data_IF_475105691444
#
_entry.id   IF_475105691444
#
_cell.length_a   1.000
_cell.length_b   1.000
_cell.length_c   1.000
_cell.angle_alpha   90.00
_cell.angle_beta   90.00
_cell.angle_gamma   90.00
#
_symmetry.space_group_name_H-M   'P 1'
#
loop_
_entity.id
_entity.type
_entity.pdbx_description
1 polymer ?
#
# COMPACT_ATOMS: atom_id res chain seq x y z
N UNK A 1 -13.43 -17.18 20.10
CA UNK A 1 -12.57 -17.74 19.43
C UNK A 1 -11.20 -16.88 18.98
N UNK A 2 -11.95 -15.92 18.45
CA UNK A 2 -10.32 -14.92 18.47
C UNK A 2 -9.95 -13.98 19.87
N UNK A 3 -10.89 -14.10 20.78
CA UNK A 3 -10.14 -13.22 21.82
C UNK A 3 -9.09 -14.26 22.94
N UNK A 4 -9.22 -15.50 22.94
CA UNK A 4 -8.45 -16.32 23.20
C UNK A 4 -8.02 -17.80 22.57
N UNK A 5 -7.45 -17.24 20.68
CA UNK A 5 -6.97 -18.49 20.03
C UNK A 5 -5.82 -19.36 20.88
N UNK A 6 -6.49 -20.63 20.91
CA UNK A 6 -5.22 -21.51 20.95
C UNK A 6 -4.08 -21.80 20.33
N UNK A 7 -3.08 -22.18 20.44
CA UNK A 7 -1.45 -22.22 20.07
C UNK A 7 -1.64 -22.70 18.47
N UNK A 8 -2.73 -23.84 18.72
CA UNK A 8 -3.22 -24.29 17.05
C UNK A 8 -3.39 -23.61 16.00
N UNK A 9 -4.64 -22.79 16.60
CA UNK A 9 -5.64 -21.54 15.50
C UNK A 9 -4.95 -20.42 15.13
N UNK A 10 -3.80 -19.92 15.90
CA UNK A 10 -3.03 -19.23 15.82
C UNK A 10 -1.82 -19.07 14.97
N UNK A 11 -1.35 -20.50 14.84
CA UNK A 11 -0.02 -20.95 13.29
C UNK A 11 -1.22 -21.75 12.04
N UNK A 12 -1.99 -21.75 12.26
CA UNK A 12 -2.83 -22.77 11.24
C UNK A 12 -3.24 -21.65 10.07
N UNK A 13 -1.94 -22.59 8.88
CA UNK A 13 -2.36 -21.32 7.44
C UNK A 13 -4.20 -21.38 6.71
N UNK A 14 -4.66 -22.44 7.33
CA UNK A 14 -6.09 -22.65 6.77
C UNK A 14 -6.43 -21.38 7.52
N UNK A 15 -6.66 -21.20 8.82
CA UNK A 15 -7.51 -20.75 9.71
C UNK A 15 -6.99 -18.77 9.11
N UNK A 16 -5.39 -18.53 9.25
CA UNK A 16 -5.00 -17.57 8.64
C UNK A 16 -5.52 -17.20 7.14
N UNK A 17 -5.76 -17.95 6.21
CA UNK A 17 -5.94 -17.61 4.83
C UNK A 17 -7.60 -17.17 5.27
N UNK A 18 -8.56 -18.04 5.78
CA UNK A 18 -9.79 -17.57 6.30
C UNK A 18 -10.12 -16.42 7.11
N UNK A 19 -9.22 -15.68 7.77
CA UNK A 19 -9.18 -14.51 8.04
C UNK A 19 -8.92 -13.62 7.19
N UNK A 20 -7.78 -14.02 6.38
CA UNK A 20 -7.41 -12.76 5.29
C UNK A 20 -8.45 -12.54 4.43
N UNK A 21 -9.00 -13.44 3.62
CA UNK A 21 -9.87 -13.66 2.93
C UNK A 21 -11.33 -13.54 3.02
N UNK A 22 -12.38 -13.65 4.36
CA UNK A 22 -13.32 -13.71 4.40
C UNK A 22 -13.54 -12.62 5.74
N UNK A 23 -12.87 -12.50 6.26
CA UNK A 23 -13.21 -11.88 8.01
C UNK A 23 -12.43 -10.52 7.60
N UNK A 24 -11.24 -10.41 7.09
CA UNK A 24 -10.81 -8.83 6.94
C UNK A 24 -11.40 -8.44 5.94
N UNK A 25 -11.98 -8.72 4.39
CA UNK A 25 -12.96 -8.45 3.98
C UNK A 25 -14.20 -7.63 3.94
N UNK A 26 -14.72 -8.60 5.19
CA UNK A 26 -16.02 -8.07 5.80
C UNK A 26 -16.06 -7.22 7.20
N UNK A 27 -15.16 -6.90 7.64
CA UNK A 27 -14.37 -5.79 8.82
C UNK A 27 -13.88 -4.60 7.67
N UNK A 28 -13.46 -4.90 6.61
CA UNK A 28 -13.23 -3.62 5.80
C UNK A 28 -14.87 -3.07 5.53
N UNK A 29 -15.48 -3.63 4.90
CA UNK A 29 -17.09 -3.36 4.44
C UNK A 29 -17.62 -2.87 5.55
N UNK A 30 -17.90 -2.97 6.70
CA UNK A 30 -18.03 -2.76 7.88
C UNK A 30 -17.45 -1.87 8.50
N UNK A 31 -16.52 -1.35 8.42
CA UNK A 31 -15.41 -0.33 8.48
C UNK A 31 -16.20 0.98 8.34
N UNK A 32 -16.40 1.39 7.34
CA UNK A 32 -17.22 2.42 6.96
C UNK A 32 -18.97 2.19 7.16
N UNK A 33 -19.66 1.31 8.06
CA UNK A 33 -21.12 1.42 8.12
C UNK A 33 -21.13 3.06 8.82
N UNK A 34 -22.39 3.83 8.12
CA UNK A 34 -22.97 4.81 9.02
C UNK A 34 -23.77 4.05 10.59
N UNK A 35 -24.12 3.24 10.52
CA UNK A 35 -24.35 2.61 11.60
C UNK A 35 -23.36 2.40 13.02
N UNK A 36 -23.36 3.23 14.10
CA UNK A 36 -22.05 3.49 15.25
C UNK A 36 -21.94 1.76 15.60
N UNK A 37 -22.80 0.72 15.85
CA UNK A 37 -22.81 -0.28 16.86
C UNK A 37 -21.70 -1.34 15.64
N UNK A 38 -22.17 -1.30 14.40
CA UNK A 38 -21.69 -2.01 13.70
C UNK A 38 -20.38 -1.79 13.58
N UNK A 39 -20.42 -0.81 13.11
CA UNK A 39 -18.79 -0.21 13.42
C UNK A 39 -17.81 -0.26 14.38
N UNK A 40 -18.47 0.27 15.59
CA UNK A 40 -17.97 -0.73 17.02
C UNK A 40 -17.33 -1.62 17.24
N UNK A 41 -18.21 -2.97 16.72
CA UNK A 41 -18.13 -4.26 16.59
C UNK A 41 -16.81 -4.48 15.64
N UNK A 42 -16.96 -4.35 14.34
CA UNK A 42 -15.86 -3.98 13.76
C UNK A 42 -14.64 -3.66 14.13
N UNK A 43 -14.23 -2.56 14.94
CA UNK A 43 -12.96 -2.17 15.54
C UNK A 43 -12.79 -2.91 16.49
N UNK A 44 -13.63 -3.54 17.21
CA UNK A 44 -13.60 -4.66 18.31
C UNK A 44 -12.65 -5.59 17.73
N UNK A 45 -13.45 -6.28 16.80
CA UNK A 45 -12.37 -7.63 16.45
C UNK A 45 -11.10 -7.10 15.54
N UNK A 46 -11.38 -6.18 14.96
CA UNK A 46 -9.68 -5.46 14.37
C UNK A 46 -8.89 -5.76 15.19
N UNK A 47 -9.03 -5.22 16.76
CA UNK A 47 -8.07 -4.71 17.89
C UNK A 47 -8.10 -6.31 18.28
N UNK A 48 -8.76 -7.02 18.30
CA UNK A 48 -8.29 -8.73 18.95
C UNK A 48 -7.43 -9.19 17.85
N UNK A 49 -7.66 -9.36 16.59
CA UNK A 49 -6.79 -9.94 15.07
C UNK A 49 -5.57 -8.98 15.42
N UNK A 50 -5.32 -7.32 16.12
CA UNK A 50 -3.80 -6.90 16.10
C UNK A 50 -2.97 -7.39 17.45
N UNK A 51 -4.24 -8.16 18.13
CA UNK A 51 -3.32 -8.54 19.29
C UNK A 51 -3.08 -10.03 19.18
N UNK A 52 -3.41 -10.93 18.40
CA UNK A 52 -3.59 -12.63 18.45
C UNK A 52 -3.04 -12.82 16.98
N UNK A 53 -3.38 -12.18 15.87
CA UNK A 53 -3.03 -12.41 14.35
C UNK A 53 -2.13 -11.41 13.72
N UNK A 54 -1.48 -10.53 14.46
CA UNK A 54 -0.96 -9.39 13.86
C UNK A 54 0.33 -9.88 12.66
N UNK A 55 1.19 -11.24 13.03
CA UNK A 55 2.44 -11.57 12.45
C UNK A 55 2.04 -11.70 11.23
N UNK A 56 1.08 -12.66 10.72
CA UNK A 56 0.47 -12.30 9.42
C UNK A 56 -0.46 -11.86 8.82
N UNK A 57 -1.03 -10.41 9.11
CA UNK A 57 -2.17 -9.81 8.64
C UNK A 57 -1.37 -8.35 8.35
N UNK A 58 -0.01 -8.34 8.00
CA UNK A 58 0.38 -7.08 7.72
C UNK A 58 -0.11 -5.68 6.67
N UNK A 59 -0.71 -6.28 5.78
CA UNK A 59 -1.11 -5.33 4.53
C UNK A 59 -2.44 -5.24 4.93
N UNK A 60 -3.37 -6.33 5.62
CA UNK A 60 -4.72 -5.73 6.28
C UNK A 60 -5.03 -4.85 7.37
N UNK A 61 -3.85 -4.89 8.02
CA UNK A 61 -3.26 -4.07 8.69
C UNK A 61 -3.45 -2.54 8.69
N UNK A 62 -2.28 -2.25 7.91
CA UNK A 62 -2.47 -1.17 6.83
C UNK A 62 -3.47 -0.43 6.16
N UNK A 63 -3.97 -1.19 5.44
CA UNK A 63 -5.32 -0.87 5.02
C UNK A 63 -6.48 -0.41 6.18
N UNK A 64 -6.85 -0.97 7.00
CA UNK A 64 -7.50 -0.77 8.07
C UNK A 64 -7.26 0.42 9.08
N UNK A 65 -5.80 0.31 9.07
CA UNK A 65 -5.23 2.07 9.50
C UNK A 65 -5.75 3.42 8.69
N UNK A 66 -5.36 3.27 7.55
CA UNK A 66 -4.70 4.18 6.69
C UNK A 66 -6.62 4.23 6.11
N UNK A 67 -7.41 3.27 5.71
CA UNK A 67 -8.42 3.85 5.33
C UNK A 67 -9.78 3.58 5.78
N UNK A 68 -9.60 3.33 7.18
CA UNK A 68 -10.54 3.23 8.02
C UNK A 68 -10.47 4.01 9.19
N UNK A 69 -9.51 3.83 10.16
CA UNK A 69 -9.57 4.25 11.26
C UNK A 69 -9.02 5.66 11.12
N UNK A 70 -7.64 6.08 10.64
CA UNK A 70 -7.46 7.39 10.32
C UNK A 70 -8.67 8.49 9.15
N UNK A 71 -8.85 7.68 8.24
CA UNK A 71 -9.77 8.39 7.07
C UNK A 71 -11.06 8.59 7.80
N UNK A 72 -11.63 7.88 9.17
CA UNK A 72 -12.63 8.38 10.10
C UNK A 72 -12.32 9.66 10.78
N UNK A 73 -11.24 9.76 11.80
CA UNK A 73 -10.69 11.15 12.34
C UNK A 73 -10.82 12.00 11.59
N UNK A 74 -9.96 11.98 10.13
CA UNK A 74 -9.64 13.34 8.91
C UNK A 74 -10.75 13.39 8.45
N UNK A 75 -12.00 12.98 8.62
CA UNK A 75 -13.03 13.10 7.80
C UNK A 75 -14.00 14.24 8.00
N UNK A 76 -14.29 15.24 8.12
CA UNK A 76 -15.38 15.77 8.46
C UNK A 76 -17.05 15.85 8.20
N UNK A 77 -17.22 14.48 7.67
CA UNK A 77 -18.92 13.63 7.48
C UNK A 77 -18.60 12.83 8.24
N UNK A 78 -17.54 12.00 9.13
CA UNK A 78 -17.69 11.17 10.22
C UNK A 78 -18.61 11.92 11.35
N UNK A 79 -19.72 11.09 11.65
CA UNK A 79 -19.84 11.68 13.18
C UNK A 79 -19.17 11.26 14.12
N UNK A 80 -19.35 12.49 15.05
CA UNK A 80 -18.72 12.45 16.73
C UNK A 80 -18.89 11.11 17.46
N UNK A 81 -19.50 9.86 17.25
CA UNK A 81 -19.79 8.76 17.94
C UNK A 81 -18.80 8.05 17.20
N UNK A 82 -18.38 7.99 15.93
CA UNK A 82 -17.57 6.97 15.05
C UNK A 82 -15.87 7.75 15.65
N UNK A 83 -15.65 9.13 15.87
CA UNK A 83 -14.65 9.52 15.86
C UNK A 83 -14.23 9.14 17.65
N UNK A 84 -14.90 8.78 18.47
CA UNK A 84 -15.29 8.54 19.79
C UNK A 84 -14.59 7.05 19.79
N UNK A 85 -14.96 6.19 19.31
CA UNK A 85 -14.80 4.55 18.82
C UNK A 85 -13.33 4.34 18.54
N UNK A 86 -13.07 5.46 17.50
CA UNK A 86 -11.37 5.45 16.87
C UNK A 86 -10.57 5.87 17.96
N UNK A 87 -10.90 6.70 18.70
CA UNK A 87 -9.65 7.82 19.92
C UNK A 87 -9.96 6.79 20.60
N UNK A 88 -10.77 6.00 20.68
CA UNK A 88 -10.73 4.72 22.42
C UNK A 88 -9.88 3.83 21.50
N UNK A 89 -10.14 2.89 20.73
CA UNK A 89 -9.36 2.28 20.17
C UNK A 89 -7.77 2.23 19.82
N UNK A 90 -7.57 4.23 19.38
CA UNK A 90 -6.07 4.33 19.33
C UNK A 90 -5.39 4.52 20.32
N UNK A 91 -6.16 4.88 21.57
CA UNK A 91 -5.91 4.44 22.83
C UNK A 91 -4.53 3.52 23.53
N UNK A 92 -5.99 2.18 23.22
CA UNK A 92 -5.72 0.69 23.35
C UNK A 92 -4.17 0.31 22.75
N UNK A 93 -4.23 0.59 21.41
CA UNK A 93 -2.58 0.45 20.55
C UNK A 93 -1.53 1.61 21.14
N UNK A 94 -2.02 2.61 21.30
CA UNK A 94 -1.06 3.78 22.29
C UNK A 94 -0.37 3.13 23.43
N UNK A 95 -1.62 2.64 24.25
CA UNK A 95 -1.18 1.78 25.63
C UNK A 95 -0.30 0.40 25.37
N UNK A 96 0.05 0.50 24.34
CA UNK A 96 0.96 -0.73 24.20
C UNK A 96 2.14 -1.06 23.44
N UNK A 97 3.50 -0.27 24.01
CA UNK A 97 4.33 -0.07 23.59
C UNK A 97 5.02 -1.26 22.85
N UNK A 98 5.17 -2.31 22.73
CA UNK A 98 5.37 -3.14 21.42
C UNK A 98 4.42 -2.88 20.17
N UNK A 99 2.93 -3.06 20.62
CA UNK A 99 2.75 -2.70 19.05
C UNK A 99 3.04 -1.12 18.62
N UNK A 100 3.19 -0.07 19.58
CA UNK A 100 3.79 1.21 18.55
C UNK A 100 5.25 0.61 17.82
N UNK A 101 5.77 0.24 18.39
CA UNK A 101 7.37 -0.61 18.00
C UNK A 101 7.18 -1.63 16.74
N UNK A 102 6.27 -2.07 16.96
CA UNK A 102 5.70 -3.00 16.29
C UNK A 102 5.34 -2.53 14.73
N UNK A 103 4.41 -1.22 14.78
CA UNK A 103 3.42 0.11 13.87
C UNK A 103 4.89 0.53 13.31
N UNK A 104 6.14 1.07 13.89
CA UNK A 104 6.97 2.11 13.38
C UNK A 104 8.06 1.11 12.70
N UNK A 105 8.20 -0.12 13.20
CA UNK A 105 9.54 -1.04 12.26
C UNK A 105 9.08 -1.66 11.21
N UNK A 106 7.63 -2.11 11.38
CA UNK A 106 7.06 -2.84 9.95
C UNK A 106 6.15 -2.25 9.20
N UNK A 107 6.25 -0.59 9.44
CA UNK A 107 5.27 0.10 8.15
C UNK A 107 6.17 1.20 7.87
N UNK A 108 6.14 2.50 8.77
CA UNK A 108 7.75 3.31 8.67
C UNK A 108 8.55 3.69 8.19
N UNK A 109 9.46 2.06 8.69
CA UNK A 109 10.67 1.25 7.98
C UNK A 109 10.61 0.45 7.15
N UNK A 110 9.85 0.88 6.24
CA UNK A 110 9.18 -0.49 5.44
C UNK A 110 8.98 0.47 3.95
N UNK A 111 9.84 0.23 3.06
CA UNK A 111 9.94 1.17 1.80
C UNK A 111 8.63 0.90 1.13
N UNK A 112 7.93 -0.66 1.29
CA UNK A 112 6.88 -0.97 0.58
C UNK A 112 5.69 -0.61 1.31
N UNK A 113 5.30 0.10 2.35
CA UNK A 113 4.18 0.15 3.45
C UNK A 113 4.15 2.05 3.42
N UNK A 114 2.72 2.28 3.91
CA UNK A 114 2.76 3.33 3.90
C UNK A 114 3.24 3.99 5.94
N UNK A 115 3.36 5.15 6.01
CA UNK A 115 3.55 5.73 7.09
C UNK A 115 2.73 6.09 8.31
N UNK A 116 2.36 4.38 9.21
CA UNK A 116 1.11 4.47 9.84
C UNK A 116 1.55 5.51 11.47
N UNK A 117 2.68 5.01 11.61
CA UNK A 117 3.22 5.90 12.66
C UNK A 117 2.80 7.35 13.02
N UNK A 118 3.64 7.72 12.45
CA UNK A 118 3.88 9.27 11.86
C UNK A 118 2.77 9.69 11.26
N UNK A 119 1.52 9.17 10.22
CA UNK A 119 -0.02 9.87 10.15
C UNK A 119 -0.42 9.84 11.34
N UNK A 120 -0.49 8.69 12.53
CA UNK A 120 -1.37 9.04 13.35
C UNK A 120 -0.88 10.10 14.27
N UNK A 121 0.65 10.15 14.63
CA UNK A 121 1.00 10.42 15.67
C UNK A 121 0.58 12.57 15.17
N UNK A 122 0.77 12.67 13.78
CA UNK A 122 0.54 13.79 13.26
C UNK A 122 -1.16 14.34 13.26
N UNK A 123 -2.24 13.18 12.87
CA UNK A 123 -3.40 13.18 12.82
C UNK A 123 -3.79 13.89 14.69
N UNK A 124 -3.64 12.25 15.49
CA UNK A 124 -3.66 13.13 17.04
C UNK A 124 -3.16 14.83 17.42
N UNK A 125 -1.99 14.63 16.87
CA UNK A 125 -1.74 16.37 16.65
C UNK A 125 -2.49 17.68 16.53
N UNK A 126 -2.80 17.00 14.96
CA UNK A 126 -4.48 18.22 14.84
C UNK A 126 -5.65 17.92 14.95
N UNK A 127 -5.96 16.46 15.95
CA UNK A 127 -7.11 16.83 17.00
C UNK A 127 -7.37 17.90 18.06
N UNK A 128 -5.54 17.25 18.55
CA UNK A 128 -5.52 18.37 19.59
C UNK A 128 -5.46 19.64 19.40
N UNK A 129 -4.83 20.52 18.69
CA UNK A 129 -4.83 21.39 18.11
C UNK A 129 -6.34 21.78 17.48
N UNK A 130 -7.47 21.08 17.52
CA UNK A 130 -8.36 21.13 17.31
C UNK A 130 -8.92 22.01 15.49
N UNK A 131 -8.18 21.35 14.91
CA UNK A 131 -8.14 21.34 13.31
C UNK A 131 -9.24 20.11 12.51
N UNK A 132 -10.15 19.45 13.42
CA UNK A 132 -11.30 18.55 12.64
C UNK A 132 -12.54 18.85 13.79
N UNK A 133 -12.79 19.96 12.69
CA UNK A 133 -13.95 20.45 12.80
C UNK A 133 -15.46 19.40 12.55
N UNK A 134 -15.81 18.84 13.67
CA UNK A 134 -16.81 18.32 13.70
C UNK A 134 -18.35 18.90 12.47
N UNK A 135 -18.33 18.36 11.96
CA UNK A 135 -19.63 18.51 11.11
C UNK A 135 -20.92 19.35 11.71
N UNK A 136 -21.45 20.25 11.18
CA UNK A 136 -22.85 20.56 11.47
C UNK A 136 -24.18 19.99 11.04
N UNK A 137 -24.31 19.03 11.11
CA UNK A 137 -25.19 18.06 11.34
C UNK A 137 -26.60 18.07 12.47
N UNK A 138 -27.41 18.89 12.41
CA UNK A 138 -28.05 18.95 13.65
C UNK A 138 -28.44 19.68 14.39
N UNK A 139 -29.50 19.88 15.03
CA UNK A 139 -30.16 21.26 15.97
C UNK A 139 -28.95 20.89 17.68
N UNK A 140 -28.65 21.01 17.64
CA UNK A 140 -27.24 21.03 18.36
C UNK A 140 -26.97 22.13 18.70
N UNK A 141 -26.89 22.78 20.27
CA UNK A 141 -26.46 23.73 20.83
C UNK A 141 -24.97 24.03 20.93
N UNK A 142 -24.87 25.37 20.45
CA UNK A 142 -23.34 25.62 20.35
C UNK A 142 -22.88 25.09 21.54
N UNK A 143 -23.01 25.25 22.36
CA UNK A 143 -22.40 25.04 24.04
C UNK A 143 -22.01 23.49 23.40
N UNK A 144 -23.07 22.18 23.02
CA UNK A 144 -22.79 20.72 22.96
C UNK A 144 -21.83 20.35 22.51
N UNK A 145 -21.70 21.40 20.99
CA UNK A 145 -20.70 21.18 20.07
C UNK A 145 -19.24 21.53 20.78
N UNK A 146 -19.22 22.80 21.22
CA UNK A 146 -18.09 22.82 21.81
C UNK A 146 -17.82 22.26 23.29
N UNK A 147 -18.52 21.37 24.12
CA UNK A 147 -18.19 20.43 24.67
C UNK A 147 -17.19 19.11 23.97
N UNK A 148 -18.11 18.67 23.52
CA UNK A 148 -17.59 17.96 21.94
C UNK A 148 -16.70 17.86 21.73
N UNK A 149 -16.32 19.16 21.05
CA UNK A 149 -14.63 19.27 20.42
C UNK A 149 -13.90 19.59 21.51
N UNK A 150 -14.01 19.96 22.76
CA UNK A 150 -13.11 19.45 23.47
C UNK A 150 -12.74 18.43 24.15
N UNK A 151 -13.81 17.54 24.36
CA UNK A 151 -13.54 15.98 24.82
C UNK A 151 -12.48 15.49 23.63
N UNK A 152 -13.11 15.74 22.48
CA UNK A 152 -12.09 15.25 21.02
C UNK A 152 -11.06 15.97 21.19
N UNK A 153 -10.14 16.91 21.67
CA UNK A 153 -9.23 17.74 21.79
C UNK A 153 -7.78 16.84 22.96
N UNK A 154 -9.07 17.33 24.32
CA UNK A 154 -8.33 16.35 24.93
C UNK A 154 -7.76 14.68 25.15
N UNK A 155 -8.47 14.02 24.33
CA UNK A 155 -8.05 12.93 24.00
C UNK A 155 -7.43 12.69 22.90
N UNK A 156 -7.19 13.41 21.70
CA UNK A 156 -5.93 13.67 21.16
C UNK A 156 -4.71 13.85 21.58
N UNK A 157 -4.94 14.81 22.39
CA UNK A 157 -3.35 14.96 23.06
C UNK A 157 -3.55 13.61 24.69
N UNK A 158 -4.53 13.12 24.85
CA UNK A 158 -3.88 12.24 25.92
C UNK A 158 -3.11 10.73 25.03
N UNK A 159 -3.75 10.77 24.00
CA UNK A 159 -2.91 9.43 22.71
C UNK A 159 -1.78 9.74 22.80
N UNK A 160 -1.43 10.89 22.22
CA UNK A 160 -0.03 11.75 21.93
C UNK A 160 0.81 11.54 23.13
N UNK A 161 0.26 11.73 24.63
CA UNK A 161 1.35 11.57 26.61
C UNK A 161 1.41 9.85 25.83
N UNK A 162 0.21 8.88 26.05
CA UNK A 162 0.28 7.62 25.88
C UNK A 162 1.59 7.10 25.26
N UNK A 163 1.37 7.58 23.86
CA UNK A 163 2.66 6.96 23.08
C UNK A 163 3.94 7.66 23.58
N UNK A 164 4.17 8.94 24.58
CA UNK A 164 5.24 9.57 25.06
C UNK A 164 5.87 8.34 26.05
N UNK A 165 4.77 8.36 27.05
CA UNK A 165 4.93 7.59 28.04
C UNK A 165 4.91 5.48 27.85
N UNK A 166 4.18 5.29 26.56
CA UNK A 166 4.69 3.96 26.58
C UNK A 166 6.09 3.86 25.98
N UNK A 167 6.81 4.74 24.98
CA UNK A 167 8.33 4.76 24.18
C UNK A 167 9.20 4.96 25.87
N UNK A 168 8.55 5.77 26.80
CA UNK A 168 9.64 6.02 27.69
C UNK A 168 9.66 4.61 28.60
N UNK A 169 9.00 4.36 28.91
CA UNK A 169 8.67 2.96 29.71
C UNK A 169 9.43 1.78 28.93
N UNK A 170 9.37 1.60 27.68
CA UNK A 170 9.75 0.65 26.41
C UNK A 170 11.46 0.54 26.66
N UNK A 171 11.78 2.25 26.39
CA UNK A 171 13.06 2.32 26.21
C UNK A 171 13.65 2.36 27.53
N UNK A 172 13.45 2.18 28.83
CA UNK A 172 13.95 1.83 30.03
C UNK A 172 13.85 0.39 30.41
N UNK A 173 12.86 -0.48 29.72
CA UNK A 173 13.10 -1.70 29.84
C UNK A 173 14.04 -2.38 28.72
N UNK A 174 14.46 -1.80 27.97
CA UNK A 174 15.60 -1.83 27.02
C UNK A 174 17.22 -1.87 27.89
N UNK A 175 17.17 -0.88 28.85
CA UNK A 175 18.16 -0.55 29.51
C UNK A 175 18.60 -1.79 30.46
N UNK A 176 17.32 -2.23 31.42
CA UNK A 176 17.36 -3.19 32.28
C UNK A 176 17.28 -4.42 31.95
N UNK A 177 16.48 -4.77 31.09
CA UNK A 177 16.90 -6.25 30.42
C UNK A 177 17.01 -6.22 28.39
N UNK A 178 18.66 -6.47 28.03
CA UNK A 178 18.78 -6.27 26.92
C UNK A 178 18.37 -7.45 26.28
N UNK A 179 18.12 -8.59 26.67
CA UNK A 179 18.24 -10.08 26.02
C UNK A 179 16.15 -10.11 25.77
N UNK A 180 15.88 -9.10 26.54
CA UNK A 180 14.41 -9.93 25.98
C UNK A 180 13.53 -9.76 25.05
N UNK A 181 14.03 -9.13 23.78
CA UNK A 181 13.66 -8.65 22.64
C UNK A 181 12.91 -9.79 21.66
N UNK A 182 11.55 -9.89 21.93
CA UNK A 182 10.77 -10.53 20.81
C UNK A 182 10.91 -9.72 19.41
N UNK A 183 11.81 -9.56 18.43
CA UNK A 183 11.55 -8.30 17.88
C UNK A 183 10.52 -9.08 16.49
N UNK A 184 9.59 -8.27 15.80
CA UNK A 184 8.47 -9.11 14.74
C UNK A 184 9.30 -8.45 13.21
N UNK A 185 9.98 -9.33 13.51
CA UNK A 185 10.96 -9.58 11.78
C UNK A 185 11.78 -10.56 11.46
N UNK A 186 11.37 -11.82 12.23
CA UNK A 186 11.97 -13.29 12.19
C UNK A 186 10.66 -14.07 12.01
N UNK A 187 10.74 -13.83 10.12
CA UNK A 187 9.25 -15.33 10.19
C UNK A 187 9.67 -16.36 11.05
N UNK A 188 8.46 -16.81 11.55
CA UNK A 188 8.69 -18.45 12.41
C UNK A 188 9.03 -19.47 11.26
N UNK A 189 10.61 -19.47 11.39
CA UNK A 189 11.31 -20.77 10.81
C UNK A 189 10.34 -22.07 11.45
N UNK A 190 9.91 -22.71 10.60
CA UNK A 190 8.59 -24.15 10.55
C UNK A 190 10.22 -25.00 12.28
N UNK A 191 9.89 -25.12 13.03
CA UNK A 191 10.66 -26.49 13.49
C UNK A 191 10.00 -27.62 13.24
N UNK A 192 10.99 -27.82 12.00
CA UNK A 192 10.53 -29.16 11.52
C UNK A 192 10.64 -30.39 12.44
N UNK A 193 9.57 -30.64 13.52
CA UNK A 193 9.33 -31.72 14.54
C UNK A 193 9.66 -32.83 13.80
N UNK A 194 10.51 -33.37 13.52
CA UNK A 194 11.19 -35.09 12.77
C UNK A 194 11.26 -35.65 14.28
N UNK A 195 9.93 -36.53 14.36
CA UNK A 195 9.76 -37.62 15.52
C UNK A 195 10.95 -38.34 15.48
N UNK A 196 11.98 -38.14 16.28
CA UNK A 196 12.67 -39.62 16.63
C UNK A 196 12.12 -40.60 17.52
N UNK A 197 12.11 -41.62 16.85
CA UNK A 197 11.64 -42.82 17.76
C UNK A 197 12.85 -44.07 17.78
N UNK A 198 12.92 -43.91 18.86
CA UNK A 198 14.16 -44.69 19.68
C UNK A 198 14.27 -46.62 18.85
N UNK A 199 15.70 -46.77 18.16
CA UNK A 199 16.13 -47.76 17.93
C UNK A 199 17.68 -47.69 18.31
N UNK A 200 17.83 -48.74 19.41
CA UNK A 200 19.34 -49.05 19.64
C UNK A 200 19.75 -50.10 19.11
N UNK A 201 20.79 -50.07 18.15
CA UNK A 201 22.03 -51.03 18.16
C UNK A 201 23.59 -50.75 17.65
N UNK A 202 24.09 -50.88 18.78
CA UNK A 202 25.56 -51.46 18.77
C UNK A 202 26.51 -51.38 17.33
N UNK A 203 27.71 -50.69 18.11
CA UNK A 203 29.01 -51.15 17.64
C UNK A 203 29.80 -50.34 16.13
N UNK A 204 31.07 -49.89 16.63
CA UNK A 204 31.80 -49.71 15.59
C UNK A 204 32.62 -48.28 15.60
N UNK A 205 34.08 -48.50 15.30
CA UNK A 205 35.32 -47.69 15.62
C UNK A 205 35.89 -46.33 14.39
N UNK A 206 36.40 -45.81 14.93
CA UNK A 206 36.99 -44.65 14.42
C UNK A 206 36.86 -43.47 13.43
N UNK A 207 37.04 -42.04 14.27
CA UNK A 207 37.90 -41.17 13.53
C UNK A 207 37.73 -40.41 12.38
N UNK A 208 37.39 -39.74 12.74
CA UNK A 208 37.47 -38.01 12.48
C UNK A 208 36.06 -36.78 12.50
N UNK A 209 36.10 -35.99 13.13
CA UNK A 209 35.56 -34.71 13.28
C UNK A 209 35.88 -33.79 13.18
N UNK A 210 36.70 -32.76 12.05
CA UNK A 210 36.40 -31.38 12.08
C UNK A 210 34.86 -30.65 12.79
N UNK A 211 34.96 -29.93 13.67
CA UNK A 211 34.17 -29.21 14.38
C UNK A 211 34.02 -27.80 13.59
N UNK A 212 33.20 -27.23 12.57
CA UNK A 212 32.71 -26.38 12.29
C UNK A 212 32.02 -25.82 13.38
N UNK A 213 31.58 -24.95 14.70
CA UNK A 213 30.58 -24.91 15.33
C UNK A 213 30.11 -23.58 14.13
N UNK A 214 28.57 -24.46 13.96
CA UNK A 214 27.78 -23.52 13.61
C UNK A 214 26.67 -22.38 14.80
N UNK A 215 27.12 -21.43 15.05
CA UNK A 215 26.75 -20.96 15.85
C UNK A 215 25.51 -20.10 15.15
N UNK A 216 24.54 -20.51 15.83
CA UNK A 216 23.00 -19.54 15.49
C UNK A 216 23.39 -17.85 15.34
N UNK A 217 23.97 -17.08 14.43
CA UNK A 217 23.55 -16.18 14.52
C UNK A 217 22.23 -15.09 14.86
N UNK A 218 21.75 -14.56 15.93
CA UNK A 218 20.90 -14.03 16.27
C UNK A 218 21.07 -12.46 14.96
N UNK A 219 20.57 -11.80 14.66
CA UNK A 219 20.28 -11.11 13.56
C UNK A 219 20.36 -9.68 15.08
N UNK A 220 21.30 -9.40 15.20
CA UNK A 220 21.94 -7.78 15.71
C UNK A 220 21.37 -6.67 14.86
N UNK A 221 20.34 -6.80 15.64
CA UNK A 221 19.37 -5.06 14.70
C UNK A 221 20.47 -4.06 14.61
N UNK A 222 21.17 -3.84 13.92
CA UNK A 222 22.11 -2.39 13.79
C UNK A 222 20.83 -1.37 13.98
N UNK A 223 21.33 -0.55 14.80
CA UNK A 223 20.61 1.10 14.87
C UNK A 223 20.79 1.66 13.29
N UNK A 224 21.80 1.43 13.09
CA UNK A 224 22.26 2.45 11.69
C UNK A 224 21.58 2.05 10.50
N UNK A 225 21.06 0.58 10.61
CA UNK A 225 20.57 0.04 9.35
C UNK A 225 19.20 0.48 9.58
N UNK A 226 18.58 0.73 10.66
CA UNK A 226 17.18 1.10 10.57
C UNK A 226 17.20 2.54 10.63
N UNK A 227 17.83 3.32 10.82
CA UNK A 227 18.02 4.67 10.55
C UNK A 227 18.08 4.79 8.57
N UNK A 228 19.24 4.46 8.40
CA UNK A 228 19.30 4.09 7.36
C UNK A 228 18.15 3.70 6.09
N UNK A 229 17.48 2.73 6.83
CA UNK A 229 16.51 2.62 5.85
C UNK A 229 14.94 3.49 5.62
N UNK A 230 15.05 4.21 7.08
CA UNK A 230 14.10 5.09 7.39
C UNK A 230 14.26 6.19 6.27
N UNK A 231 15.37 6.90 6.24
CA UNK A 231 15.81 7.73 5.80
C UNK A 231 16.01 7.59 4.51
N UNK A 232 16.25 6.89 3.67
CA UNK A 232 15.76 6.05 2.17
C UNK A 232 14.30 6.00 2.18
N UNK A 233 13.80 5.60 2.75
CA UNK A 233 12.45 5.80 2.60
C UNK A 233 12.05 7.08 2.69
N UNK A 234 12.03 8.29 3.37
CA UNK A 234 11.75 9.80 3.31
C UNK A 234 12.32 10.01 1.94
N UNK A 235 13.05 9.81 1.60
CA UNK A 235 13.90 10.18 0.31
C UNK A 235 12.88 9.43 -0.40
N UNK A 236 12.36 8.35 -0.91
CA UNK A 236 11.79 7.86 -1.68
C UNK A 236 10.79 8.30 -2.06
N UNK A 237 9.68 8.76 -0.70
CA UNK A 237 8.26 9.52 -0.68
C UNK A 237 8.55 10.99 -0.84
N UNK A 238 9.60 11.43 -0.45
CA UNK A 238 9.74 12.61 -1.27
C UNK A 238 9.47 12.79 -2.32
N UNK A 239 10.31 11.92 -3.38
CA UNK A 239 10.15 11.68 -4.99
C UNK A 239 9.30 11.08 -5.60
N UNK A 240 8.51 10.33 -4.66
CA UNK A 240 7.10 10.29 -5.27
C UNK A 240 6.22 11.39 -4.92
N UNK A 241 6.26 12.28 -4.30
CA UNK A 241 5.29 13.23 -3.89
C UNK A 241 5.93 14.66 -5.26
N UNK A 242 7.12 14.64 -5.33
CA UNK A 242 7.79 15.48 -6.60
C UNK A 242 7.21 15.00 -7.97
N UNK A 243 7.15 13.68 -7.96
CA UNK A 243 6.61 13.23 -9.47
C UNK A 243 5.08 13.37 -9.53
N UNK A 244 4.29 13.39 -8.48
CA UNK A 244 2.81 13.76 -8.37
C UNK A 244 2.68 15.11 -8.21
N UNK A 245 3.68 15.94 -7.51
CA UNK A 245 3.80 17.47 -8.28
C UNK A 245 4.16 18.30 -9.66
N UNK A 246 3.82 17.30 -10.65
CA UNK A 246 4.60 17.75 -11.99
C UNK A 246 5.86 17.99 -12.15
N UNK A 247 6.79 17.14 -11.16
CA UNK A 247 8.45 17.31 -11.50
C UNK A 247 8.63 16.28 -11.76
N UNK A 248 8.54 14.83 -12.58
CA UNK A 248 9.07 13.80 -13.03
C UNK A 248 10.90 13.91 -12.70
N UNK A 249 11.40 14.91 -13.87
CA UNK A 249 12.72 14.63 -14.11
C UNK A 249 13.14 15.07 -12.44
N UNK A 250 13.21 15.54 -11.73
CA UNK A 250 13.55 16.04 -10.65
C UNK A 250 13.44 14.57 -9.41
N UNK A 251 12.32 14.12 -9.60
CA UNK A 251 11.47 12.67 -8.86
C UNK A 251 12.97 11.17 -9.13
N UNK A 252 13.12 11.89 -10.91
CA UNK A 252 13.59 10.29 -11.23
C UNK A 252 15.21 10.48 -10.81
N UNK A 253 15.76 11.89 -11.18
CA UNK A 253 16.99 12.43 -10.31
C UNK A 253 17.52 12.13 -8.79
N UNK A 254 16.35 12.25 -7.78
CA UNK A 254 16.66 12.14 -6.77
C UNK A 254 16.79 10.80 -6.44
N UNK A 255 15.97 10.32 -6.98
CA UNK A 255 15.56 8.47 -6.75
C UNK A 255 16.89 7.21 -7.01
N UNK A 256 17.52 8.08 -8.39
CA UNK A 256 19.05 7.86 -8.67
C UNK A 256 19.85 8.23 -8.36
N UNK A 257 19.70 8.94 -7.74
CA UNK A 257 21.22 9.65 -7.47
C UNK A 257 21.17 9.00 -5.68
N UNK A 258 20.23 8.61 -5.20
CA UNK A 258 20.37 7.99 -3.93
C UNK A 258 20.25 6.41 -4.26
N UNK A 259 20.62 6.13 -5.48
CA UNK A 259 20.44 4.19 -5.46
C UNK A 259 19.02 3.52 -5.42
N UNK A 260 17.85 4.32 -5.33
CA UNK A 260 16.63 3.49 -5.68
C UNK A 260 15.90 2.89 -6.49
N UNK A 261 16.56 3.90 -7.67
CA UNK A 261 16.44 3.15 -9.04
C UNK A 261 17.20 3.13 -10.04
N UNK A 262 17.39 2.12 -11.09
CA UNK A 262 18.32 2.40 -11.39
C UNK A 262 18.75 3.48 -12.82
N UNK A 263 19.56 3.43 -13.32
CA UNK A 263 19.74 4.72 -13.59
C UNK A 263 19.39 4.69 -15.71
N UNK A 264 19.23 3.22 -15.63
CA UNK A 264 19.10 2.78 -17.23
C UNK A 264 17.18 3.23 -17.39
N UNK A 265 16.62 3.39 -18.92
CA UNK A 265 15.61 3.88 -19.09
C UNK A 265 14.81 2.37 -18.89
N UNK A 266 14.81 1.37 -18.89
CA UNK A 266 14.42 0.20 -18.42
C UNK A 266 14.11 0.20 -17.06
N UNK A 267 15.08 0.35 -16.34
CA UNK A 267 14.42 0.39 -14.72
C UNK A 267 13.90 1.54 -14.38
N UNK A 268 13.72 3.32 -15.25
CA UNK A 268 12.99 3.71 -15.17
C UNK A 268 11.57 3.23 -15.24
N UNK A 269 11.57 2.74 -16.57
CA UNK A 269 9.69 1.96 -17.20
C UNK A 269 9.33 1.03 -16.57
N UNK A 270 9.92 0.03 -15.53
CA UNK A 270 10.01 -0.67 -13.86
C UNK A 270 8.90 0.13 -13.47
N UNK A 271 9.79 1.02 -13.13
CA UNK A 271 9.65 1.91 -11.67
C UNK A 271 7.72 2.26 -12.16
N UNK A 272 7.59 2.73 -13.42
CA UNK A 272 6.70 3.79 -13.63
C UNK A 272 5.31 2.51 -13.96
N UNK A 273 5.59 1.03 -13.96
CA UNK A 273 4.63 0.50 -14.05
C UNK A 273 4.80 -0.94 -12.90
N UNK A 274 5.41 -1.09 -12.04
CA UNK A 274 5.17 -1.26 -10.51
C UNK A 274 4.71 -0.33 -9.51
N UNK A 275 5.25 1.48 -9.55
CA UNK A 275 4.62 1.86 -8.56
C UNK A 275 3.48 2.27 -8.62
N UNK A 276 2.34 1.90 -8.08
CA UNK A 276 1.15 2.17 -7.52
C UNK A 276 0.81 3.22 -6.93
N UNK A 277 1.51 4.00 -5.93
CA UNK A 277 1.43 5.25 -5.40
C UNK A 277 1.66 6.40 -6.46
N UNK A 278 2.19 6.12 -7.82
CA UNK A 278 2.31 7.12 -8.74
C UNK A 278 1.25 7.97 -9.65
N UNK A 279 0.65 8.86 -9.62
CA UNK A 279 -0.62 9.63 -10.67
C UNK A 279 -0.70 9.43 -11.64
N UNK A 280 -1.21 8.35 -12.37
CA UNK A 280 -1.11 7.53 -13.22
C UNK A 280 -1.77 9.13 -14.33
N UNK A 281 -2.30 9.88 -14.20
CA UNK A 281 -2.32 11.31 -15.25
C UNK A 281 -0.76 12.02 -15.29
N UNK A 282 -0.21 11.75 -14.32
CA UNK A 282 1.18 12.55 -14.98
C UNK A 282 2.13 10.93 -15.05
N UNK A 283 2.09 10.01 -15.05
CA UNK A 283 2.61 8.74 -15.90
C UNK A 283 2.26 8.87 -17.18
N UNK A 284 0.99 9.53 -17.68
CA UNK A 284 0.62 9.80 -19.09
C UNK A 284 1.11 10.45 -19.46
N UNK A 285 1.41 11.86 -18.95
CA UNK A 285 1.84 13.50 -19.25
C UNK A 285 3.49 12.69 -19.35
N UNK A 286 3.76 12.28 -18.45
CA UNK A 286 5.18 11.92 -18.84
C UNK A 286 5.62 11.18 -19.66
N UNK A 287 5.09 9.95 -20.34
CA UNK A 287 5.26 9.24 -21.36
C UNK A 287 4.61 9.55 -22.76
N UNK A 288 3.84 11.00 -22.79
CA UNK A 288 3.14 11.37 -23.90
C UNK A 288 4.53 12.12 -24.12
N UNK A 289 5.25 12.80 -23.59
CA UNK A 289 6.42 13.94 -24.00
C UNK A 289 7.57 13.74 -25.11
N UNK A 290 7.56 14.83 -26.15
CA UNK A 290 8.42 14.65 -26.78
C UNK A 290 10.17 14.73 -26.98
N UNK A 291 10.40 14.64 -25.48
CA UNK A 291 11.74 14.97 -25.29
C UNK A 291 12.37 14.10 -25.27
N UNK A 292 13.49 13.58 -25.60
CA UNK A 292 14.40 12.31 -26.34
C UNK A 292 14.17 11.06 -25.30
N UNK A 293 14.88 11.81 -24.04
CA UNK A 293 14.89 10.84 -22.96
C UNK A 293 13.25 9.89 -22.64
N UNK A 294 12.24 10.94 -22.65
CA UNK A 294 11.03 9.99 -22.27
C UNK A 294 10.69 9.49 -23.43
N UNK A 295 10.74 9.60 -24.39
CA UNK A 295 10.37 8.97 -25.66
C UNK A 295 10.85 7.51 -25.72
N UNK A 296 12.50 7.33 -24.93
CA UNK A 296 13.40 6.47 -24.97
C UNK A 296 12.45 5.72 -23.79
N UNK A 297 12.23 6.17 -22.69
CA UNK A 297 11.35 5.68 -21.39
C UNK A 297 10.01 5.13 -21.85
N UNK A 298 9.18 5.92 -22.90
CA UNK A 298 8.56 5.31 -23.50
C UNK A 298 8.18 4.14 -23.99
N UNK A 299 9.07 3.92 -24.73
CA UNK A 299 9.30 2.76 -25.70
C UNK A 299 9.73 2.03 -24.76
N UNK A 300 10.62 1.67 -23.44
CA UNK A 300 10.97 0.91 -22.58
C UNK A 300 9.93 0.43 -22.03
N UNK A 301 9.27 1.22 -21.69
CA UNK A 301 7.94 1.02 -20.90
C UNK A 301 6.64 0.10 -21.72
N UNK A 302 6.18 0.57 -23.22
CA UNK A 302 5.72 -0.30 -23.72
C UNK A 302 6.13 -1.63 -24.32
N UNK A 303 7.42 -1.92 -24.27
CA UNK A 303 8.83 -2.72 -24.51
C UNK A 303 8.35 -4.08 -23.25
N UNK A 304 7.70 -3.68 -22.12
CA UNK A 304 7.71 -4.77 -20.94
C UNK A 304 6.20 -5.26 -21.24
N UNK A 305 5.33 -4.69 -22.11
CA UNK A 305 4.53 -5.43 -22.40
C UNK A 305 4.57 -6.46 -23.70
N UNK A 306 3.54 -7.40 -22.69
CA UNK A 306 3.59 -8.89 -23.53
C UNK A 306 2.39 -9.01 -24.40
N UNK A 307 2.22 -8.57 -25.62
CA UNK A 307 0.70 -8.56 -26.51
C UNK A 307 0.50 -10.10 -26.60
N UNK A 308 1.27 -11.21 -26.83
CA UNK A 308 1.07 -12.60 -27.22
C UNK A 308 -0.09 -13.25 -27.46
N UNK A 309 -0.82 -13.60 -28.05
CA UNK A 309 -1.89 -14.42 -28.04
C UNK A 309 -3.58 -13.47 -27.50
N UNK A 310 -3.40 -11.91 -27.26
CA UNK A 310 -4.51 -11.49 -26.64
C UNK A 310 -5.08 -10.48 -28.20
N UNK A 311 -6.25 -10.38 -27.97
CA UNK A 311 -6.91 -9.67 -28.45
C UNK A 311 -6.71 -8.16 -28.61
N UNK A 312 -6.79 -7.23 -29.83
CA UNK A 312 -6.20 -5.96 -29.59
C UNK A 312 -6.87 -5.04 -28.73
N UNK A 313 -8.39 -5.33 -28.32
CA UNK A 313 -8.96 -4.35 -27.53
C UNK A 313 -8.46 -5.02 -25.85
N UNK A 314 -8.24 -6.35 -25.36
CA UNK A 314 -7.86 -6.43 -24.33
C UNK A 314 -6.17 -5.97 -24.52
N UNK A 315 -5.62 -5.84 -25.21
CA UNK A 315 -3.94 -5.67 -25.44
C UNK A 315 -3.69 -4.14 -25.04
N UNK A 316 -5.22 -3.23 -25.64
CA UNK A 316 -5.05 -2.06 -25.55
C UNK A 316 -5.70 -1.77 -23.86
N UNK A 317 -6.66 -2.15 -23.29
CA UNK A 317 -7.21 -2.36 -21.90
C UNK A 317 -5.72 -2.41 -21.19
N UNK A 318 -5.11 -3.63 -21.18
CA UNK A 318 -3.57 -3.40 -20.28
C UNK A 318 -2.90 -2.50 -20.69
N UNK A 319 -2.39 -2.03 -21.72
CA UNK A 319 -1.48 -0.55 -22.30
C UNK A 319 -2.32 0.16 -21.14
N UNK A 320 -3.37 0.61 -21.01
CA UNK A 320 -4.43 1.63 -20.77
C UNK A 320 -4.70 1.23 -19.40
N UNK A 321 -4.25 0.71 -18.69
CA UNK A 321 -4.60 0.18 -17.06
C UNK A 321 -3.52 0.89 -15.74
N UNK A 322 -2.45 1.07 -16.99
CA UNK A 322 -1.28 1.62 -15.95
C UNK A 322 -1.25 3.23 -15.81
N UNK A 323 -1.75 3.82 -16.85
CA UNK A 323 -1.63 5.63 -16.62
C UNK A 323 -3.23 6.03 -17.31
N UNK A 324 -3.48 7.58 -17.17
CA UNK A 324 -4.48 7.72 -18.03
C UNK A 324 -3.92 8.84 -19.03
N UNK A 325 -4.59 8.39 -20.20
CA UNK A 325 -4.21 9.22 -21.62
C UNK A 325 -4.17 10.79 -21.42
N UNK A 326 -3.24 11.80 -22.15
CA UNK A 326 -2.89 12.89 -21.83
C UNK A 326 -4.41 13.44 -22.51
N UNK A 327 -4.70 14.44 -22.66
CA UNK A 327 -5.98 15.04 -23.42
C UNK A 327 -5.22 15.82 -24.68
N UNK A 328 -3.91 15.95 -24.86
CA UNK A 328 -2.80 16.57 -25.76
C UNK A 328 -2.96 15.65 -27.32
N UNK A 329 -3.31 15.96 -28.70
CA UNK A 329 -3.89 14.96 -29.20
C UNK A 329 -2.33 14.23 -30.21
N UNK A 330 -1.64 15.46 -29.57
CA UNK A 330 0.18 15.00 -30.08
C UNK A 330 0.99 14.03 -28.94
N UNK A 331 0.50 13.51 -28.04
CA UNK A 331 0.45 12.90 -26.53
C UNK A 331 -0.01 11.68 -27.05
N UNK A 332 -1.17 11.44 -27.47
CA UNK A 332 -2.04 10.52 -27.97
C UNK A 332 -1.37 10.08 -28.85
N UNK A 333 -0.68 10.26 -30.20
CA UNK A 333 -0.56 10.12 -31.64
C UNK A 333 0.47 8.92 -30.74
N UNK A 334 1.76 9.61 -30.48
CA UNK A 334 3.01 8.73 -29.75
C UNK A 334 2.38 7.67 -29.17
N UNK A 335 1.81 7.67 -27.96
CA UNK A 335 1.43 6.52 -27.62
C UNK A 335 0.57 5.30 -28.23
N UNK A 336 -0.24 5.91 -29.03
CA UNK A 336 -0.54 4.72 -29.95
C UNK A 336 -0.29 4.13 -31.07
N UNK A 337 0.90 4.91 -31.50
CA UNK A 337 1.77 4.51 -32.48
C UNK A 337 2.66 3.39 -31.97
N UNK A 338 3.47 3.52 -30.84
CA UNK A 338 4.10 3.20 -30.44
C UNK A 338 3.47 1.76 -29.90
N UNK A 339 2.37 1.40 -29.35
CA UNK A 339 1.55 0.68 -28.89
C UNK A 339 0.96 0.16 -30.25
N UNK A 340 0.61 0.55 -31.41
CA UNK A 340 0.01 -0.59 -33.02
C UNK A 340 1.36 -1.57 -32.67
N UNK A 341 2.91 -0.37 -32.75
CA UNK A 341 4.13 -1.19 -33.32
C UNK A 341 4.08 -2.65 -32.76
N UNK A 342 3.95 -2.36 -31.43
CA UNK A 342 4.41 -3.41 -30.43
C UNK A 342 3.69 -4.34 -30.51
N UNK A 343 1.89 -3.89 -30.76
CA UNK A 343 1.11 -5.55 -31.06
C UNK A 343 1.01 -6.04 -32.04
N UNK A 344 1.86 -5.33 -33.28
CA UNK A 344 2.15 -6.27 -34.48
C UNK A 344 3.07 -7.06 -34.35
N UNK A 345 4.22 -6.36 -33.68
CA UNK A 345 5.46 -7.24 -32.88
C UNK A 345 5.00 -8.51 -32.93
N UNK A 346 4.28 -8.63 -31.68
CA UNK A 346 4.04 -9.42 -30.74
C UNK A 346 3.21 -10.46 -31.21
N UNK A 347 2.20 -10.17 -32.53
CA UNK A 347 1.09 -10.93 -32.72
C UNK A 347 1.66 -11.09 -34.88
N UNK A 348 2.53 -11.59 -35.07
CA UNK A 348 3.03 -11.79 -36.57
C UNK A 348 1.83 -12.50 -37.02
N UNK A 349 1.37 -13.88 -36.66
CA UNK A 349 0.97 -14.18 -37.26
C UNK A 349 -0.64 -14.11 -37.22
N UNK A 350 -1.11 -13.17 -36.42
CA UNK A 350 -2.32 -12.89 -36.37
C UNK A 350 -3.01 -12.15 -37.66
N UNK A 351 -3.72 -12.89 -38.74
CA UNK A 351 -3.80 -12.07 -39.91
C UNK A 351 -4.93 -11.27 -39.66
N UNK A 352 -4.84 -10.76 -37.93
CA UNK A 352 -5.97 -9.33 -37.96
C UNK A 352 -5.82 -7.90 -38.46
N UNK A 353 -4.28 -7.73 -39.08
CA UNK A 353 -4.11 -6.30 -39.51
C UNK A 353 -3.07 -6.56 -40.82
N UNK A 354 -3.03 -5.67 -41.50
CA UNK A 354 -2.90 -5.83 -42.50
C UNK A 354 -0.73 -5.25 -42.66
N UNK A 355 -0.99 -4.19 -41.29
CA UNK A 355 0.05 -3.05 -41.14
C UNK A 355 0.03 -2.61 -39.45
N UNK A 356 1.22 -2.24 -39.16
CA UNK A 356 1.11 -1.45 -37.72
C UNK A 356 -0.07 -0.25 -37.74
N UNK A 357 0.07 0.64 -39.02
CA UNK A 357 -1.01 1.53 -39.05
C UNK A 357 -1.81 0.97 -39.61
N UNK A 358 -2.83 -0.01 -39.82
CA UNK A 358 -4.03 -0.50 -39.21
C UNK A 358 -4.57 -0.36 -38.09
N UNK A 359 -3.20 -1.20 -37.61
CA UNK A 359 -3.64 -1.31 -35.90
C UNK A 359 -3.59 0.20 -35.23
N UNK A 360 -3.26 1.32 -35.89
CA UNK A 360 -2.83 2.53 -35.22
C UNK A 360 -4.03 3.42 -35.59
N UNK A 361 -4.46 3.47 -36.80
CA UNK A 361 -5.96 4.16 -37.10
C UNK A 361 -7.29 3.01 -36.55
N UNK A 362 -6.81 1.61 -35.95
CA UNK A 362 -8.17 0.95 -35.09
C UNK A 362 -7.80 1.93 -33.65
N UNK A 363 -6.89 1.85 -32.77
CA UNK A 363 -6.31 2.19 -31.62
C UNK A 363 -7.24 3.89 -31.46
N UNK A 364 -6.49 4.56 -32.97
CA UNK A 364 -6.89 6.08 -32.61
C UNK A 364 -8.58 6.58 -32.41
N UNK A 365 -9.32 5.18 -33.45
CA UNK A 365 -10.68 5.36 -33.69
C UNK A 365 -11.69 4.55 -32.47
N UNK A 366 -10.75 4.05 -31.78
CA UNK A 366 -11.56 3.21 -30.12
C UNK A 366 -11.43 4.54 -29.15
N UNK A 367 -10.31 4.86 -28.79
CA UNK A 367 -9.75 6.20 -28.61
C UNK A 367 -11.08 7.39 -28.89
N UNK A 368 -10.77 7.75 -29.85
CA UNK A 368 -12.02 8.55 -30.42
C UNK A 368 -13.41 8.12 -29.97
N UNK A 369 -13.89 6.62 -29.93
CA UNK A 369 -15.07 6.38 -29.59
C UNK A 369 -15.20 6.46 -27.95
N UNK A 370 -14.43 6.24 -27.43
CA UNK A 370 -14.09 5.78 -26.23
C UNK A 370 -14.58 7.17 -25.38
N UNK A 371 -13.96 8.18 -25.83
CA UNK A 371 -13.95 9.48 -25.56
C UNK A 371 -15.36 10.44 -25.61
N UNK A 372 -15.48 9.94 -26.95
CA UNK A 372 -17.31 10.36 -27.64
C UNK A 372 -18.49 9.94 -26.52
N UNK A 373 -18.11 8.35 -26.14
CA UNK A 373 -19.24 8.04 -25.58
C UNK A 373 -19.31 7.93 -23.70
N UNK A 374 -18.00 8.02 -23.63
CA UNK A 374 -17.91 8.53 -22.12
C UNK A 374 -18.34 9.64 -21.67
N UNK A 375 -17.61 11.12 -22.60
CA UNK A 375 -17.25 12.27 -22.32
C UNK A 375 -19.09 12.99 -22.02
N UNK A 376 -18.73 13.66 -20.63
CA UNK A 376 -19.93 14.21 -19.97
C UNK A 376 -20.28 15.77 -20.59
N UNK A 377 -19.57 16.20 -21.65
CA UNK A 377 -19.35 17.25 -22.47
C UNK A 377 -20.43 17.66 -23.61
N UNK A 378 -20.41 16.26 -24.31
CA UNK A 378 -21.35 15.71 -25.67
C UNK A 378 -22.69 15.15 -25.20
N UNK A 379 -23.52 15.86 -25.81
CA UNK A 379 -24.71 15.69 -25.82
C UNK A 379 -24.97 14.28 -26.35
N UNK A 380 -26.38 13.24 -25.99
CA UNK A 380 -26.51 12.18 -25.81
C UNK A 380 -26.80 11.99 -27.42
N UNK A 381 -27.12 12.96 -28.46
CA UNK A 381 -27.82 12.96 -29.75
C UNK A 381 -26.39 13.66 -30.70
N UNK A 382 -25.00 13.21 -30.50
CA UNK A 382 -24.48 13.72 -31.31
C UNK A 382 -22.86 12.67 -30.91
N UNK A 383 -23.45 11.84 -30.50
CA UNK A 383 -22.71 9.97 -30.23
C UNK A 383 -22.55 9.91 -31.56
N UNK A 384 -21.38 9.24 -32.12
CA UNK A 384 -21.01 8.54 -32.86
C UNK A 384 -21.79 6.84 -32.63
N UNK A 385 -23.26 6.81 -33.77
CA UNK A 385 -24.02 5.79 -33.85
C UNK A 385 -23.16 4.54 -34.72
N UNK A 386 -23.58 3.02 -34.11
CA UNK A 386 -23.14 2.73 -35.30
C UNK A 386 -23.77 2.87 -36.86
N UNK A 387 -22.60 2.72 -38.02
CA UNK A 387 -23.28 2.56 -38.95
C UNK A 387 -23.75 1.46 -39.30
N UNK A 388 -25.24 0.88 -39.19
CA UNK A 388 -25.75 -0.52 -39.81
C UNK A 388 -25.43 -0.32 -41.28
N UNK A 389 -23.82 -1.64 -41.16
CA UNK A 389 -24.13 -2.11 -42.38
C UNK A 389 -24.93 -3.10 -43.00
N UNK A 390 -25.92 -2.56 -43.71
CA UNK A 390 -26.97 -3.42 -44.87
C UNK A 390 -26.48 -4.48 -45.87
#
# INVERSE_FOLDING_TARGET
>A
MLQQPGPLFSTSEIFIAAIKQYLCVALFKNGTSPIVEIFELSVAIFLALLTYFKPYLKRQIEVFFKDVLLLILESSKSSYGHKLIVIDALKRICGDAQCLVDIYLNYDCDLSMANIFERLTTDLAKIAQGRYLVAEHGNNTSSSIQQQQQILRSSGLECLVLILRCMTEWSQELYVNPESQSFLGSEPMLANSGSNTNTVENSGVDGNHNMTSLGTVKPYDDPEAFESRKAQKEIYESGLALFNQKQPLRCLQLLQENGLIGESVESVAQFLLVEDRLSKSHIGYFLGENEPYNLRVMYAYVDQFDFTDKDFVSAMREFLSGFRLPGEAQKIDRLMEKFAARYFACNPNNNVFASADTAYVLAFSIIMLTTDLHSSQIKPHNRMSKVMSS
#
